data_IF_687378508993
#
_entry.id   IF_687378508993
#
_cell.length_a   1.000
_cell.length_b   1.000
_cell.length_c   1.000
_cell.angle_alpha   90.00
_cell.angle_beta   90.00
_cell.angle_gamma   90.00
#
_symmetry.space_group_name_H-M   'P 1'
#
loop_
_entity.id
_entity.type
_entity.pdbx_description
1 polymer ?
#
# COMPACT_ATOMS: atom_id res chain seq x y z
N UNK A 1 -54.67 -23.37 60.68
CA UNK A 1 -54.04 -24.53 60.17
C UNK A 1 -54.02 -24.26 58.54
N UNK A 2 -52.54 -24.69 58.66
CA UNK A 2 -52.08 -24.15 57.25
C UNK A 2 -52.62 -24.73 56.03
N UNK A 3 -52.88 -23.92 54.72
CA UNK A 3 -53.24 -24.07 53.92
C UNK A 3 -52.08 -23.58 52.55
N UNK A 4 -51.58 -24.77 51.84
CA UNK A 4 -50.78 -24.91 50.69
C UNK A 4 -50.39 -23.61 49.80
N UNK A 5 -49.37 -23.80 49.88
CA UNK A 5 -48.99 -22.30 48.69
C UNK A 5 -48.60 -22.98 47.30
N UNK A 6 -48.69 -22.78 46.11
CA UNK A 6 -49.42 -23.49 45.24
C UNK A 6 -47.74 -23.25 44.51
N UNK A 7 -46.94 -24.20 44.27
CA UNK A 7 -45.63 -23.94 43.46
C UNK A 7 -45.88 -23.34 41.97
N UNK A 8 -45.77 -21.86 41.44
CA UNK A 8 -45.73 -21.76 40.46
C UNK A 8 -44.73 -22.34 39.47
N UNK A 9 -45.58 -22.79 38.38
CA UNK A 9 -44.73 -23.36 37.33
C UNK A 9 -43.95 -22.54 36.60
N UNK A 10 -43.07 -23.18 35.90
CA UNK A 10 -41.85 -22.38 35.16
C UNK A 10 -42.30 -22.00 33.86
N UNK A 11 -43.13 -22.17 33.42
CA UNK A 11 -43.70 -21.47 32.27
C UNK A 11 -43.85 -20.17 31.72
N UNK A 12 -43.43 -18.82 32.94
CA UNK A 12 -43.76 -17.30 32.80
C UNK A 12 -42.18 -16.97 32.67
N UNK A 13 -41.19 -17.36 32.24
CA UNK A 13 -40.05 -17.30 31.58
C UNK A 13 -40.21 -16.23 29.99
N UNK A 14 -39.97 -15.27 30.16
CA UNK A 14 -39.90 -14.93 28.70
C UNK A 14 -39.80 -15.15 28.00
N UNK A 15 -39.79 -15.07 26.72
CA UNK A 15 -38.65 -15.66 25.53
C UNK A 15 -37.35 -15.03 25.35
N UNK A 16 -36.14 -15.52 26.40
CA UNK A 16 -34.61 -14.90 25.82
C UNK A 16 -34.60 -13.83 24.28
N UNK A 17 -34.38 -12.91 24.31
CA UNK A 17 -34.21 -12.27 22.79
C UNK A 17 -33.28 -13.18 22.57
N UNK A 18 -33.76 -13.59 21.08
CA UNK A 18 -32.93 -14.66 20.15
C UNK A 18 -31.73 -13.40 20.22
N UNK A 19 -30.53 -13.44 20.20
CA UNK A 19 -29.33 -12.30 19.85
C UNK A 19 -29.59 -12.58 18.26
N UNK A 20 -29.83 -11.58 17.71
CA UNK A 20 -28.93 -11.79 16.42
C UNK A 20 -27.93 -12.60 15.91
N UNK A 21 -28.09 -13.39 14.76
CA UNK A 21 -26.86 -14.05 14.78
C UNK A 21 -25.42 -13.59 14.26
N UNK A 22 -24.82 -14.49 14.93
CA UNK A 22 -23.28 -13.70 15.10
C UNK A 22 -22.77 -13.18 13.72
N UNK A 23 -22.31 -12.32 13.35
CA UNK A 23 -21.64 -11.89 12.33
C UNK A 23 -20.20 -12.70 12.10
N UNK A 24 -19.96 -13.75 11.17
CA UNK A 24 -18.58 -14.40 10.80
C UNK A 24 -17.40 -13.72 10.91
N UNK A 25 -17.40 -12.29 11.09
CA UNK A 25 -16.62 -10.91 11.39
C UNK A 25 -16.21 -11.39 13.17
N UNK A 26 -17.28 -11.05 13.83
CA UNK A 26 -17.47 -11.21 15.34
C UNK A 26 -16.76 -12.76 15.51
N UNK A 27 -16.90 -13.36 15.28
CA UNK A 27 -16.52 -14.85 15.17
C UNK A 27 -15.40 -15.35 15.27
N UNK A 28 -14.54 -14.76 13.77
CA UNK A 28 -13.59 -14.74 13.99
C UNK A 28 -12.52 -13.71 14.76
N UNK A 29 -12.83 -12.58 14.93
CA UNK A 29 -12.29 -11.57 15.70
C UNK A 29 -12.48 -12.07 17.17
N UNK A 30 -13.05 -12.74 18.00
CA UNK A 30 -13.24 -13.36 19.05
C UNK A 30 -12.36 -14.68 19.23
N UNK A 31 -11.94 -15.65 18.00
CA UNK A 31 -11.27 -16.27 17.61
C UNK A 31 -9.39 -15.93 17.87
N UNK A 32 -9.31 -15.01 17.09
CA UNK A 32 -8.02 -14.35 16.96
C UNK A 32 -7.49 -14.43 18.12
N UNK A 33 -7.90 -13.56 18.93
CA UNK A 33 -7.58 -13.10 20.48
C UNK A 33 -6.70 -11.92 20.45
N UNK A 34 -5.45 -12.17 21.60
CA UNK A 34 -4.34 -11.20 21.91
C UNK A 34 -3.29 -11.65 20.58
N UNK A 35 -2.54 -10.56 20.63
CA UNK A 35 -1.52 -11.13 19.37
C UNK A 35 -0.50 -11.98 19.94
N UNK A 36 -0.29 -13.12 19.49
CA UNK A 36 0.65 -14.05 19.73
C UNK A 36 2.07 -13.78 18.62
N UNK A 37 3.17 -14.26 19.29
CA UNK A 37 3.95 -14.97 18.50
C UNK A 37 4.54 -15.00 17.22
N UNK A 38 3.73 -15.85 16.85
CA UNK A 38 3.31 -16.80 15.54
C UNK A 38 2.64 -15.52 14.63
N UNK A 39 1.57 -15.17 15.06
CA UNK A 39 0.94 -14.04 14.51
C UNK A 39 1.70 -12.82 13.88
N UNK A 40 2.67 -12.45 14.64
CA UNK A 40 3.86 -11.30 14.79
C UNK A 40 4.73 -11.75 13.94
N UNK A 41 5.50 -13.06 13.81
CA UNK A 41 6.36 -13.75 12.65
C UNK A 41 5.76 -13.64 11.59
N UNK A 42 4.19 -14.18 11.27
CA UNK A 42 3.96 -14.42 10.14
C UNK A 42 3.26 -13.16 9.23
N UNK A 43 2.93 -11.79 10.28
CA UNK A 43 3.11 -10.54 9.92
C UNK A 43 4.28 -9.89 9.16
N UNK A 44 5.34 -10.28 9.85
CA UNK A 44 6.58 -9.92 9.60
C UNK A 44 6.98 -10.87 8.22
N UNK A 45 6.46 -12.05 8.56
CA UNK A 45 7.54 -13.25 7.43
C UNK A 45 6.03 -12.35 6.06
N UNK A 46 5.15 -12.19 6.16
CA UNK A 46 3.86 -11.61 5.01
C UNK A 46 4.82 -10.57 4.49
N UNK A 47 4.66 -9.70 5.17
CA UNK A 47 5.68 -7.99 5.27
C UNK A 47 6.63 -7.99 4.62
N UNK A 48 7.40 -8.56 4.77
CA UNK A 48 8.89 -9.09 4.06
C UNK A 48 8.61 -8.57 2.29
N UNK A 49 7.58 -9.35 1.79
CA UNK A 49 7.34 -8.90 0.51
C UNK A 49 7.66 -7.66 -0.14
N UNK A 50 7.32 -6.78 0.76
CA UNK A 50 7.70 -5.39 0.47
C UNK A 50 9.00 -4.97 0.34
N UNK A 51 9.90 -5.31 1.09
CA UNK A 51 11.32 -5.40 0.41
C UNK A 51 11.37 -5.55 -0.72
N UNK A 52 11.30 -7.07 -1.34
CA UNK A 52 11.90 -6.98 -2.88
C UNK A 52 10.68 -5.83 -3.78
N UNK A 53 9.45 -5.57 -3.17
CA UNK A 53 8.65 -4.59 -4.13
C UNK A 53 9.18 -2.99 -4.08
N UNK A 54 10.36 -3.03 -3.16
CA UNK A 54 10.45 -1.80 -2.99
C UNK A 54 12.13 -1.64 -4.24
N UNK A 55 12.85 -2.84 -4.21
CA UNK A 55 14.08 -3.45 -4.92
C UNK A 55 13.61 -3.19 -6.29
N UNK A 56 12.45 -3.92 -6.97
CA UNK A 56 11.83 -3.79 -8.12
C UNK A 56 11.40 -2.75 -8.30
N UNK A 57 10.47 -1.76 -7.53
CA UNK A 57 10.51 -0.62 -8.11
C UNK A 57 11.72 0.63 -8.42
N UNK A 58 12.78 0.31 -7.73
CA UNK A 58 13.41 1.66 -7.77
C UNK A 58 15.14 0.74 -8.25
N UNK A 59 14.71 -0.25 -8.71
CA UNK A 59 16.35 -0.76 -9.40
C UNK A 59 16.20 0.03 -11.00
N UNK A 60 15.40 0.57 -11.54
CA UNK A 60 15.27 1.35 -12.73
C UNK A 60 16.45 2.75 -12.31
N UNK A 61 16.24 3.03 -11.03
CA UNK A 61 16.89 4.66 -10.54
C UNK A 61 18.43 4.26 -11.05
N UNK A 62 19.20 2.92 -10.82
CA UNK A 62 20.56 2.16 -10.96
C UNK A 62 20.93 1.75 -12.49
N UNK A 63 20.00 0.90 -13.25
CA UNK A 63 19.91 0.46 -14.42
C UNK A 63 20.17 1.19 -15.60
N UNK A 64 19.28 2.62 -15.46
CA UNK A 64 18.80 3.46 -16.21
C UNK A 64 19.89 5.18 -15.81
N UNK A 65 20.67 4.85 -14.78
CA UNK A 65 21.59 5.84 -14.96
C UNK A 65 22.78 6.09 -15.99
N UNK A 66 22.54 7.16 -16.09
CA UNK A 66 24.49 7.82 -17.00
C UNK A 66 25.64 7.01 -16.37
N UNK A 67 26.46 6.26 -16.77
CA UNK A 67 27.35 6.26 -16.57
C UNK A 67 28.39 7.62 -16.00
N UNK A 68 29.45 7.54 -15.65
CA UNK A 68 30.62 8.57 -15.33
C UNK A 68 31.53 8.38 -16.16
N UNK A 69 31.69 9.77 -17.40
CA UNK A 69 32.81 9.75 -18.38
C UNK A 69 33.51 10.56 -17.97
N UNK A 70 34.56 10.75 -18.98
CA UNK A 70 35.94 11.24 -18.80
C UNK A 70 36.17 11.63 -20.48
N UNK A 71 37.09 13.27 -20.16
CA UNK A 71 37.42 13.51 -21.60
C UNK A 71 39.18 13.02 -22.04
N UNK A 72 38.92 12.12 -23.11
CA UNK A 72 40.14 11.90 -24.01
C UNK A 72 41.02 12.83 -24.61
N UNK A 73 40.22 14.17 -24.87
CA UNK A 73 40.62 15.36 -25.74
C UNK A 73 40.71 16.54 -24.93
N UNK A 74 41.17 16.87 -23.81
CA UNK A 74 41.26 18.38 -22.84
C UNK A 74 41.37 19.33 -23.60
N UNK A 75 41.51 19.36 -25.34
CA UNK A 75 41.87 20.71 -26.14
C UNK A 75 39.97 21.03 -26.75
N UNK A 76 39.26 19.64 -26.87
CA UNK A 76 37.99 20.12 -27.19
C UNK A 76 36.81 19.85 -26.18
N UNK A 77 37.03 19.71 -25.29
CA UNK A 77 35.97 19.36 -24.27
C UNK A 77 36.39 19.71 -22.42
N UNK A 78 35.72 20.42 -22.15
CA UNK A 78 35.53 21.04 -20.68
C UNK A 78 34.44 20.41 -19.81
N UNK A 79 35.11 20.07 -18.47
CA UNK A 79 33.86 18.92 -17.64
C UNK A 79 32.75 20.06 -17.88
N UNK A 80 31.94 20.93 -18.12
CA UNK A 80 30.99 21.87 -18.41
C UNK A 80 30.29 21.29 -19.37
N UNK A 81 30.65 20.69 -20.79
CA UNK A 81 30.40 20.59 -22.14
C UNK A 81 29.54 19.66 -22.14
N UNK A 82 28.07 19.61 -22.50
CA UNK A 82 27.25 18.45 -22.53
C UNK A 82 27.71 17.52 -23.88
N UNK A 83 27.70 16.07 -23.41
CA UNK A 83 28.06 15.36 -23.94
C UNK A 83 27.57 14.93 -25.41
N UNK A 84 26.18 15.86 -25.72
CA UNK A 84 25.84 15.73 -27.09
C UNK A 84 26.39 16.92 -27.51
N UNK A 85 26.80 18.19 -27.15
CA UNK A 85 27.57 18.65 -28.07
C UNK A 85 29.18 18.44 -28.92
N UNK A 86 29.66 17.37 -28.12
CA UNK A 86 31.28 16.49 -28.06
C UNK A 86 30.94 15.78 -29.18
N UNK A 87 31.90 15.68 -29.89
CA UNK A 87 32.36 14.42 -31.02
C UNK A 87 32.56 13.10 -29.98
N UNK A 88 32.25 11.89 -30.35
CA UNK A 88 32.36 10.59 -29.96
C UNK A 88 34.14 10.46 -29.62
N UNK A 89 34.49 11.10 -30.37
CA UNK A 89 36.29 10.38 -30.16
C UNK A 89 36.92 11.65 -28.95
N UNK A 90 36.31 12.64 -28.30
CA UNK A 90 36.89 13.65 -27.45
C UNK A 90 36.63 12.73 -25.84
N UNK A 91 35.54 11.39 -26.11
CA UNK A 91 35.34 11.40 -24.21
C UNK A 91 35.32 10.24 -24.42
N UNK A 92 35.41 9.34 -23.49
CA UNK A 92 35.02 7.84 -23.15
C UNK A 92 34.19 7.41 -21.89
N UNK A 93 33.50 6.71 -21.75
CA UNK A 93 32.83 6.36 -20.41
C UNK A 93 34.07 5.56 -19.55
N UNK A 94 33.96 6.06 -18.50
CA UNK A 94 35.09 5.37 -17.12
C UNK A 94 34.46 3.42 -16.86
N UNK A 95 33.26 3.31 -17.19
CA UNK A 95 32.82 1.88 -16.93
C UNK A 95 32.60 1.12 -18.23
N UNK A 96 32.54 -0.19 -18.13
CA UNK A 96 31.99 -0.66 -19.51
C UNK A 96 31.25 -0.04 -20.33
N UNK A 97 30.82 -0.59 -21.26
CA UNK A 97 29.02 0.34 -22.24
C UNK A 97 28.31 -0.53 -21.64
N UNK A 98 28.32 -2.10 -20.84
CA UNK A 98 27.19 -2.70 -20.89
C UNK A 98 26.82 -2.75 -19.62
N UNK A 99 26.61 -1.55 -18.81
CA UNK A 99 26.88 -1.17 -17.11
C UNK A 99 25.58 -0.77 -17.02
N UNK A 100 25.06 0.26 -18.26
CA UNK A 100 24.08 0.96 -18.33
C UNK A 100 23.06 0.60 -19.59
N UNK A 101 21.76 0.70 -19.62
CA UNK A 101 20.94 0.40 -20.80
C UNK A 101 21.25 1.74 -21.49
N UNK A 102 21.52 2.72 -20.76
CA UNK A 102 22.05 4.03 -21.51
C UNK A 102 23.37 3.90 -22.19
N UNK A 103 24.15 3.31 -21.68
CA UNK A 103 25.92 2.68 -22.41
C UNK A 103 25.94 1.97 -23.60
N UNK A 104 24.70 0.76 -23.20
CA UNK A 104 24.80 -0.26 -24.40
C UNK A 104 24.50 0.30 -25.25
N UNK A 105 23.23 1.28 -25.75
CA UNK A 105 22.54 1.24 -26.59
C UNK A 105 23.00 2.48 -27.46
N UNK A 106 23.90 3.28 -26.48
CA UNK A 106 24.44 4.89 -27.15
C UNK A 106 23.20 6.10 -26.89
N UNK A 107 22.02 5.67 -26.11
CA UNK A 107 21.23 6.39 -26.39
C UNK A 107 21.46 8.10 -25.50
N UNK A 108 22.59 8.55 -25.49
CA UNK A 108 23.39 9.98 -24.92
C UNK A 108 22.01 10.89 -25.23
N UNK A 109 21.86 10.73 -26.34
CA UNK A 109 21.56 12.40 -26.90
C UNK A 109 20.30 12.55 -27.94
N UNK A 110 19.58 11.31 -27.58
CA UNK A 110 18.69 10.85 -28.50
C UNK A 110 16.89 11.81 -28.21
N UNK A 111 16.61 12.10 -29.16
CA UNK A 111 15.51 12.77 -28.87
C UNK A 111 14.54 11.81 -29.17
N UNK A 112 13.09 11.92 -28.14
CA UNK A 112 12.10 11.02 -28.47
C UNK A 112 11.42 10.55 -29.79
N UNK A 113 11.90 10.49 -30.85
CA UNK A 113 11.19 10.13 -32.15
C UNK A 113 12.22 9.60 -32.63
N UNK A 114 13.40 9.22 -33.47
CA UNK A 114 14.34 8.51 -34.31
C UNK A 114 15.89 8.20 -33.87
N UNK A 115 15.78 6.73 -33.40
CA UNK A 115 17.09 5.80 -33.01
C UNK A 115 16.43 4.62 -33.45
N UNK A 116 15.77 4.35 -34.08
CA UNK A 116 15.45 2.54 -34.74
C UNK A 116 13.88 2.21 -34.49
N UNK A 117 13.36 2.05 -35.49
CA UNK A 117 12.28 1.88 -35.93
C UNK A 117 11.43 0.56 -36.68
N UNK A 118 12.37 -0.09 -37.07
CA UNK A 118 12.14 -1.56 -37.14
C UNK A 118 12.73 -2.89 -36.59
N UNK A 119 13.93 -2.75 -35.98
CA UNK A 119 14.16 -4.12 -35.39
C UNK A 119 14.37 -3.52 -34.18
N UNK A 120 14.83 -2.60 -33.42
CA UNK A 120 14.53 -1.76 -32.05
C UNK A 120 12.72 -1.39 -31.45
N UNK A 121 11.82 -1.59 -32.63
CA UNK A 121 10.69 -1.25 -31.93
C UNK A 121 9.78 -2.73 -31.47
N UNK A 122 10.15 -4.02 -32.29
CA UNK A 122 9.88 -5.06 -31.49
C UNK A 122 10.19 -5.71 -30.14
N UNK A 123 11.96 -5.02 -30.09
CA UNK A 123 12.68 -5.20 -28.91
C UNK A 123 11.90 -4.17 -27.55
N UNK A 124 11.61 -2.99 -28.32
CA UNK A 124 11.36 -1.96 -26.83
C UNK A 124 9.62 -2.20 -27.14
N UNK A 125 9.12 -2.80 -28.20
CA UNK A 125 8.15 -3.41 -27.60
C UNK A 125 7.70 -4.24 -26.27
N UNK A 126 8.51 -5.45 -26.99
CA UNK A 126 9.06 -6.27 -26.13
C UNK A 126 9.26 -6.21 -24.48
N UNK A 127 9.96 -5.11 -24.06
CA UNK A 127 10.61 -4.30 -22.73
C UNK A 127 9.65 -3.80 -22.29
N UNK A 128 8.84 -3.14 -22.92
CA UNK A 128 7.54 -1.96 -22.43
C UNK A 128 6.77 -3.00 -21.84
N UNK A 129 6.33 -3.91 -23.33
CA UNK A 129 5.22 -4.90 -22.31
C UNK A 129 5.94 -5.97 -21.10
N UNK A 130 7.04 -6.50 -21.49
CA UNK A 130 7.09 -6.92 -20.00
C UNK A 130 7.93 -5.92 -18.79
N UNK A 131 7.70 -4.99 -18.77
CA UNK A 131 7.70 -3.83 -18.06
C UNK A 131 6.64 -3.60 -17.69
N UNK A 132 5.22 -3.09 -18.99
CA UNK A 132 3.87 -3.42 -17.99
C UNK A 132 3.46 -4.38 -17.24
N UNK A 133 4.05 -6.02 -18.01
CA UNK A 133 3.31 -6.88 -17.18
C UNK A 133 4.42 -6.71 -15.75
N UNK A 134 5.17 -6.58 -15.25
CA UNK A 134 5.97 -6.70 -13.81
C UNK A 134 5.40 -5.74 -13.73
N UNK A 135 4.78 -4.70 -14.09
CA UNK A 135 4.09 -3.56 -12.86
C UNK A 135 3.04 -3.66 -12.64
N UNK A 136 2.11 -4.10 -13.46
CA UNK A 136 0.84 -5.08 -12.85
C UNK A 136 0.93 -6.26 -12.05
N UNK A 137 1.84 -6.99 -12.30
CA UNK A 137 1.59 -8.17 -11.37
C UNK A 137 2.37 -7.25 -10.20
N UNK A 138 3.24 -6.21 -10.28
CA UNK A 138 4.10 -5.89 -8.62
C UNK A 138 3.16 -5.00 -8.19
N UNK A 139 2.29 -4.27 -8.39
CA UNK A 139 1.02 -3.92 -8.18
C UNK A 139 0.00 -4.83 -7.16
N UNK A 140 -0.06 -6.19 -7.55
CA UNK A 140 -0.65 -6.96 -6.62
C UNK A 140 -0.24 -7.26 -5.80
N UNK A 141 1.32 -7.29 -5.67
CA UNK A 141 1.96 -8.40 -4.60
C UNK A 141 1.53 -7.49 -3.01
N UNK A 142 1.77 -5.90 -2.82
CA UNK A 142 1.60 -5.24 -1.93
C UNK A 142 0.15 -5.37 -1.54
N UNK A 143 -0.91 -5.16 -2.31
CA UNK A 143 -1.99 -5.12 -1.91
C UNK A 143 -2.44 -6.64 -1.20
N UNK A 144 -1.95 -7.90 -1.51
CA UNK A 144 -2.46 -9.13 -0.86
C UNK A 144 -1.61 -9.20 0.10
N UNK A 145 -0.32 -8.68 0.30
CA UNK A 145 0.30 -9.05 1.43
C UNK A 145 -0.15 -8.21 2.42
N UNK A 146 -0.42 -6.74 2.52
CA UNK A 146 -1.80 -5.95 3.40
C UNK A 146 -2.62 -6.94 3.70
N UNK A 147 -3.59 -7.14 2.71
CA UNK A 147 -4.31 -7.88 2.87
C UNK A 147 -4.42 -9.01 3.50
N UNK A 148 -3.79 -10.27 3.35
CA UNK A 148 -3.49 -11.35 3.91
C UNK A 148 -2.93 -11.01 5.35
N UNK A 149 -1.54 -10.19 5.45
CA UNK A 149 -1.16 -9.67 7.02
C UNK A 149 -2.68 -9.53 8.01
N UNK A 150 -3.65 -8.35 7.37
CA UNK A 150 -4.28 -7.87 8.05
C UNK A 150 -5.46 -8.50 8.55
N UNK A 151 -5.56 -10.05 7.97
CA UNK A 151 -6.90 -10.67 7.83
C UNK A 151 -6.12 -11.85 9.03
N UNK A 152 -5.24 -12.31 9.19
CA UNK A 152 -4.06 -12.92 9.55
C UNK A 152 -4.40 -12.42 11.64
N UNK A 153 -4.58 -10.83 11.49
CA UNK A 153 -4.14 -10.20 13.00
C UNK A 153 -5.77 -9.78 13.47
N UNK A 154 -5.74 -9.34 14.53
CA UNK A 154 -7.03 -9.01 15.07
C UNK A 154 -7.36 -7.52 14.69
N UNK A 155 -8.37 -7.25 15.00
CA UNK A 155 -8.83 -5.70 14.39
C UNK A 155 -7.60 -4.18 15.12
N UNK A 156 -7.36 -4.42 16.27
CA UNK A 156 -6.29 -3.32 17.26
C UNK A 156 -5.20 -3.65 16.37
N UNK A 157 -4.45 -4.34 15.84
CA UNK A 157 -3.19 -4.45 15.52
C UNK A 157 -3.28 -4.70 13.81
N UNK A 158 -4.39 -4.26 13.14
CA UNK A 158 -4.01 -4.18 11.74
C UNK A 158 -2.92 -2.81 11.10
N UNK A 159 -3.51 -1.68 11.93
CA UNK A 159 -2.91 -0.42 11.87
C UNK A 159 -1.10 -0.64 11.78
N UNK A 160 -0.66 -0.88 12.79
CA UNK A 160 0.52 -1.80 13.06
C UNK A 160 1.39 -2.72 12.15
N UNK A 161 0.20 -3.73 11.70
CA UNK A 161 1.12 -4.54 10.89
C UNK A 161 0.95 -4.04 9.28
N UNK A 162 0.21 -2.90 9.05
CA UNK A 162 0.44 -2.05 8.02
C UNK A 162 1.74 -1.01 7.86
N UNK A 163 1.63 -0.74 8.99
CA UNK A 163 3.07 -0.08 9.14
C UNK A 163 4.40 -0.99 9.12
N UNK A 164 4.42 -1.94 9.82
CA UNK A 164 5.41 -3.12 9.54
C UNK A 164 6.10 -3.51 8.13
N UNK A 165 4.62 -3.47 7.31
CA UNK A 165 5.49 -3.50 5.68
C UNK A 165 6.06 -2.13 5.41
N UNK A 166 5.47 -1.22 5.55
CA UNK A 166 6.54 -0.30 4.96
C UNK A 166 7.77 0.24 5.76
N UNK A 167 7.77 -0.51 6.55
CA UNK A 167 9.55 -0.57 7.49
C UNK A 167 9.95 -1.62 6.39
N UNK A 168 9.62 -2.80 6.52
CA UNK A 168 10.35 -3.79 5.25
C UNK A 168 10.47 -2.78 3.96
N UNK A 169 9.81 -1.86 3.59
CA UNK A 169 9.64 -1.38 1.67
C UNK A 169 11.33 -0.39 1.79
N UNK A 170 11.10 0.14 3.47
CA UNK A 170 11.96 1.36 3.42
C UNK A 170 13.35 0.52 3.13
N UNK A 171 13.75 -0.80 4.56
CA UNK A 171 14.48 -1.51 4.07
C UNK A 171 15.21 -2.24 2.74
N UNK A 172 13.80 -2.48 2.03
CA UNK A 172 14.57 -3.31 0.54
C UNK A 172 14.81 -1.84 -0.45
N UNK A 173 14.32 -0.64 -0.21
CA UNK A 173 14.78 0.75 -0.57
C UNK A 173 15.80 1.00 -0.28
N UNK A 174 16.68 1.06 1.12
CA UNK A 174 18.02 0.98 1.81
C UNK A 174 18.87 0.16 1.31
N UNK A 175 18.45 -1.22 1.00
CA UNK A 175 19.17 -2.24 0.31
C UNK A 175 20.03 -2.50 -0.74
N UNK A 176 19.20 -1.39 -1.56
CA UNK A 176 19.46 -1.20 -2.99
C UNK A 176 20.79 -0.70 -3.63
N UNK A 177 20.78 0.47 -2.72
CA UNK A 177 22.29 0.97 -2.87
C UNK A 177 23.16 0.30 -2.71
N UNK A 178 23.47 -0.71 -1.80
CA UNK A 178 24.29 -1.01 -1.40
C UNK A 178 24.71 -2.42 -2.30
N UNK A 179 23.43 -2.99 -2.83
CA UNK A 179 23.33 -3.55 -3.91
C UNK A 179 24.04 -3.28 -5.38
N UNK A 180 23.38 -2.28 -5.69
CA UNK A 180 23.88 -1.62 -6.87
C UNK A 180 25.52 -1.37 -6.79
N UNK A 181 26.14 -0.89 -5.47
CA UNK A 181 27.45 -0.45 -5.20
C UNK A 181 28.14 -1.71 -5.75
N UNK A 182 28.28 -3.03 -4.84
CA UNK A 182 29.07 -4.07 -5.50
C UNK A 182 28.67 -4.74 -6.41
N UNK A 183 27.78 -4.28 -7.51
CA UNK A 183 27.41 -4.80 -8.99
C UNK A 183 27.71 -3.56 -9.70
N UNK A 184 28.32 -2.37 -9.82
CA UNK A 184 29.20 -1.54 -10.13
C UNK A 184 29.45 -1.55 -11.95
N UNK A 185 30.34 -2.85 -11.81
CA UNK A 185 31.01 -3.10 -12.58
C UNK A 185 30.49 -4.39 -13.58
N UNK A 186 29.75 -4.97 -13.00
CA UNK A 186 29.02 -5.93 -13.85
C UNK A 186 27.48 -5.46 -14.97
N UNK A 187 27.35 -6.55 -15.62
CA UNK A 187 25.84 -6.02 -16.13
C UNK A 187 24.81 -5.53 -15.73
N UNK A 188 23.78 -4.63 -16.05
CA UNK A 188 22.63 -4.10 -15.32
C UNK A 188 21.59 -5.32 -15.15
N UNK A 189 22.07 -6.20 -15.87
CA UNK A 189 21.13 -7.88 -15.68
C UNK A 189 21.23 -8.74 -15.00
N UNK A 190 22.91 -8.09 -14.59
CA UNK A 190 23.43 -8.86 -13.21
C UNK A 190 22.57 -8.67 -11.63
N UNK A 191 22.00 -6.85 -11.50
CA UNK A 191 21.43 -6.65 -10.65
C UNK A 191 20.25 -6.92 -11.02
N UNK A 192 19.11 -7.04 -11.69
CA UNK A 192 17.99 -8.02 -11.61
C UNK A 192 18.05 -9.23 -11.28
N UNK A 193 19.08 -10.35 -11.48
CA UNK A 193 19.37 -11.32 -11.31
C UNK A 193 19.86 -11.75 -9.81
N UNK A 194 20.22 -10.46 -9.28
CA UNK A 194 20.71 -10.41 -7.68
C UNK A 194 18.94 -10.28 -6.69
N UNK A 195 18.23 -9.47 -7.18
CA UNK A 195 17.04 -9.18 -6.64
C UNK A 195 16.00 -10.63 -6.85
N UNK A 196 15.70 -10.91 -8.17
CA UNK A 196 14.99 -11.71 -8.35
C UNK A 196 15.10 -13.31 -7.70
N UNK A 197 16.31 -13.51 -8.17
CA UNK A 197 16.68 -14.97 -7.15
C UNK A 197 16.21 -15.29 -5.55
N UNK A 198 16.68 -13.98 -4.67
CA UNK A 198 16.21 -13.78 -3.69
C UNK A 198 14.33 -13.88 -3.41
N UNK A 199 13.52 -13.53 -4.43
CA UNK A 199 12.45 -13.24 -4.30
C UNK A 199 11.49 -14.44 -4.62
N UNK A 200 12.10 -15.23 -5.81
CA UNK A 200 12.00 -16.71 -6.13
C UNK A 200 11.89 -17.55 -4.88
N UNK A 201 12.79 -17.69 -4.05
CA UNK A 201 12.96 -18.24 -3.04
C UNK A 201 12.06 -18.12 -2.10
N UNK A 202 11.93 -16.56 -1.90
CA UNK A 202 10.93 -16.30 -0.60
C UNK A 202 9.66 -16.45 -1.14
N UNK A 203 9.32 -16.41 -2.44
CA UNK A 203 8.19 -17.07 -2.86
C UNK A 203 7.79 -18.57 -2.06
N UNK A 204 8.90 -19.22 -2.64
CA UNK A 204 9.15 -20.67 -1.98
C UNK A 204 8.45 -20.99 -0.68
N UNK A 205 8.94 -19.89 0.30
CA UNK A 205 8.88 -20.21 1.56
C UNK A 205 7.97 -19.46 2.42
N UNK A 206 7.23 -18.63 1.81
CA UNK A 206 5.69 -18.24 2.39
C UNK A 206 4.90 -19.12 1.73
N UNK A 207 4.95 -19.76 0.61
CA UNK A 207 4.01 -20.77 0.44
C UNK A 207 3.86 -21.63 1.25
N UNK A 208 4.84 -22.50 1.84
CA UNK A 208 4.80 -23.75 2.95
C UNK A 208 4.67 -23.14 3.98
N UNK A 209 4.97 -21.64 4.53
CA UNK A 209 5.16 -21.21 5.83
C UNK A 209 4.07 -20.32 6.47
N UNK A 210 3.19 -19.85 5.38
CA UNK A 210 2.18 -18.80 5.73
C UNK A 210 0.69 -19.58 5.36
N UNK A 211 -0.03 -19.77 6.43
CA UNK A 211 -1.48 -20.10 6.22
C UNK A 211 -1.96 -19.32 5.30
N UNK A 212 -2.86 -19.89 4.57
CA UNK A 212 -4.08 -19.45 3.43
C UNK A 212 -5.32 -18.09 4.54
N UNK A 213 -5.48 -17.10 4.54
CA UNK A 213 -6.46 -16.33 4.86
C UNK A 213 -7.84 -17.09 5.71
N UNK A 214 -8.12 -17.15 7.05
CA UNK A 214 -9.10 -18.00 7.21
C UNK A 214 -10.95 -17.01 6.77
N UNK A 215 -10.75 -15.82 6.39
CA UNK A 215 -11.89 -15.35 6.08
C UNK A 215 -11.72 -15.74 4.53
N UNK A 216 -10.96 -15.81 3.80
CA UNK A 216 -10.77 -16.67 2.16
C UNK A 216 -11.16 -17.60 2.36
N UNK A 217 -10.77 -18.59 2.80
CA UNK A 217 -11.25 -20.23 3.23
C UNK A 217 -12.55 -20.16 3.60
N UNK A 218 -13.30 -19.51 4.53
CA UNK A 218 -14.54 -19.26 4.72
C UNK A 218 -15.38 -18.80 3.40
N UNK A 219 -15.66 -18.02 2.76
CA UNK A 219 -15.97 -17.17 1.64
C UNK A 219 -15.94 -18.61 0.67
N UNK A 220 -14.73 -19.35 -0.10
CA UNK A 220 -14.40 -20.53 -0.48
C UNK A 220 -15.49 -21.65 0.16
N UNK A 221 -15.87 -21.78 1.20
CA UNK A 221 -16.35 -22.81 1.15
C UNK A 221 -15.85 -24.42 1.74
N UNK A 222 -14.21 -23.75 1.87
CA UNK A 222 -13.32 -24.41 2.62
C UNK A 222 -13.02 -24.56 4.54
N UNK A 223 -14.25 -24.91 4.81
CA UNK A 223 -14.69 -24.81 5.98
C UNK A 223 -13.59 -25.36 7.39
N UNK A 224 -13.30 -26.85 6.66
CA UNK A 224 -12.28 -27.52 7.68
C UNK A 224 -11.13 -26.66 8.15
N UNK A 225 -10.32 -26.26 6.65
CA UNK A 225 -9.37 -25.31 6.36
C UNK A 225 -8.93 -24.27 7.70
N UNK A 226 -10.15 -23.47 7.32
CA UNK A 226 -10.54 -22.24 7.99
C UNK A 226 -10.29 -22.46 9.53
N UNK A 227 -10.99 -23.42 10.06
CA UNK A 227 -11.18 -24.09 11.11
C UNK A 227 -9.59 -24.19 11.47
N UNK A 228 -9.07 -25.20 10.80
CA UNK A 228 -7.28 -25.34 11.20
C UNK A 228 -6.44 -24.45 11.09
N UNK A 229 -6.75 -23.60 10.64
CA UNK A 229 -6.08 -22.14 10.43
C UNK A 229 -6.22 -21.31 11.71
N UNK A 230 -7.60 -21.12 12.19
CA UNK A 230 -8.32 -20.22 13.63
C UNK A 230 -7.95 -20.92 14.63
N UNK A 231 -7.47 -22.40 14.46
CA UNK A 231 -6.84 -22.97 15.63
C UNK A 231 -5.53 -23.12 16.02
N UNK A 232 -5.06 -22.55 14.44
CA UNK A 232 -3.35 -22.43 15.02
C UNK A 232 -2.72 -21.30 15.55
N UNK A 233 -4.09 -19.87 14.86
CA UNK A 233 -3.93 -18.71 15.53
C UNK A 233 -4.43 -18.21 16.99
N UNK A 234 -5.31 -19.46 16.94
CA UNK A 234 -6.07 -18.56 18.34
C UNK A 234 -5.64 -19.10 19.41
N UNK A 235 -5.57 -18.50 20.80
CA UNK A 235 -4.35 -18.95 22.00
C UNK A 235 -5.71 -19.72 23.01
N UNK A 236 -7.03 -19.90 22.62
CA UNK A 236 -8.14 -20.58 23.55
C UNK A 236 -8.72 -21.36 22.39
N UNK A 237 -8.16 -22.45 22.40
CA UNK A 237 -8.89 -23.71 21.90
C UNK A 237 -10.35 -23.78 22.36
N UNK A 238 -11.05 -23.48 23.41
CA UNK A 238 -12.03 -24.47 23.88
C UNK A 238 -13.04 -23.75 23.13
N UNK A 239 -13.50 -22.52 23.12
CA UNK A 239 -14.61 -21.39 22.72
C UNK A 239 -14.94 -22.00 20.85
N UNK A 240 -13.97 -22.35 20.13
CA UNK A 240 -13.79 -22.30 18.92
C UNK A 240 -14.56 -23.93 18.42
N UNK A 241 -14.40 -24.92 19.29
CA UNK A 241 -16.06 -25.87 18.93
C UNK A 241 -17.14 -25.72 19.04
N UNK A 242 -17.93 -24.96 20.18
CA UNK A 242 -19.14 -24.46 20.25
C UNK A 242 -19.90 -23.20 19.73
N UNK A 243 -18.74 -22.12 19.30
CA UNK A 243 -18.92 -21.24 18.15
C UNK A 243 -19.22 -21.17 17.07
N UNK A 244 -18.09 -21.86 16.48
CA UNK A 244 -18.32 -22.80 14.68
C UNK A 244 -19.66 -23.30 14.56
N UNK A 245 -19.54 -24.55 15.60
CA UNK A 245 -20.82 -25.73 15.02
C UNK A 245 -22.23 -25.05 14.77
N UNK A 246 -22.41 -23.82 15.67
CA UNK A 246 -23.59 -23.10 15.44
C UNK A 246 -23.67 -22.30 14.39
N UNK A 247 -22.53 -21.28 13.51
CA UNK A 247 -22.24 -20.81 12.60
C UNK A 247 -22.33 -21.63 10.97
N UNK A 248 -21.87 -22.67 11.13
CA UNK A 248 -21.36 -23.77 10.44
C UNK A 248 -22.86 -24.13 9.98
N UNK A 249 -23.93 -24.16 10.48
CA UNK A 249 -25.07 -24.49 10.10
C UNK A 249 -25.87 -23.90 9.92
N UNK A 250 -25.93 -22.61 10.12
CA UNK A 250 -26.85 -21.06 9.28
C UNK A 250 -26.26 -20.31 8.18
N UNK A 251 -25.31 -21.11 7.76
CA UNK A 251 -24.84 -20.31 6.12
C UNK A 251 -25.04 -21.46 4.98
N UNK A 252 -25.89 -21.56 4.59
CA UNK A 252 -26.34 -22.16 3.21
C UNK A 252 -26.21 -20.74 2.34
N UNK A 253 -25.93 -21.41 1.30
CA UNK A 253 -25.56 -20.69 0.13
C UNK A 253 -24.90 -19.36 0.10
N UNK A 254 -23.74 -19.06 -0.26
CA UNK A 254 -23.02 -17.75 -0.31
C UNK A 254 -23.11 -17.94 -2.48
N UNK A 255 -23.87 -17.81 -3.09
CA UNK A 255 -23.68 -17.38 -4.55
C UNK A 255 -22.02 -17.16 -5.10
N UNK A 256 -21.56 -18.36 -5.89
CA UNK A 256 -20.29 -17.92 -6.30
C UNK A 256 -20.11 -16.87 -7.16
N UNK A 257 -21.11 -16.59 -7.71
CA UNK A 257 -21.34 -15.82 -8.76
C UNK A 257 -21.64 -13.78 -8.14
N UNK A 258 -20.67 -13.38 -7.10
CA UNK A 258 -20.68 -12.34 -6.62
C UNK A 258 -20.29 -11.70 -7.64
N UNK A 259 -20.78 -11.04 -8.70
CA UNK A 259 -20.10 -10.09 -10.12
C UNK A 259 -19.60 -9.03 -9.49
N UNK A 260 -18.17 -8.99 -10.07
CA UNK A 260 -17.34 -7.78 -9.38
C UNK A 260 -17.91 -6.79 -10.22
N UNK A 261 -18.25 -6.74 -11.36
CA UNK A 261 -18.89 -5.51 -11.97
C UNK A 261 -20.25 -5.21 -11.08
N UNK A 262 -20.77 -6.02 -10.58
CA UNK A 262 -22.07 -5.60 -10.00
C UNK A 262 -21.63 -4.48 -8.60
N UNK A 263 -20.71 -5.42 -8.14
CA UNK A 263 -19.73 -4.40 -6.94
C UNK A 263 -19.62 -3.48 -7.04
N UNK A 264 -18.50 -2.88 -8.73
CA UNK A 264 -18.07 -1.62 -8.81
C UNK A 264 -19.11 -1.39 -9.40
N UNK A 265 -20.20 -1.07 -9.81
CA UNK A 265 -21.58 -0.68 -10.22
C UNK A 265 -22.02 0.30 -8.75
N UNK A 266 -22.08 -0.55 -8.02
CA UNK A 266 -22.90 -0.03 -6.39
C UNK A 266 -21.96 1.05 -5.99
N UNK A 267 -20.57 1.10 -5.99
CA UNK A 267 -19.56 1.57 -5.83
C UNK A 267 -19.53 3.21 -6.16
N UNK A 268 -19.74 3.08 -7.65
CA UNK A 268 -19.48 4.00 -8.30
C UNK A 268 -20.95 4.91 -8.68
N UNK A 269 -22.04 4.07 -8.70
CA UNK A 269 -23.62 5.01 -8.59
C UNK A 269 -23.75 5.53 -7.31
N UNK A 270 -23.36 4.94 -6.38
CA UNK A 270 -23.53 5.88 -4.98
C UNK A 270 -22.85 6.77 -5.09
N UNK A 271 -23.26 8.32 -5.07
CA UNK A 271 -22.41 9.55 -4.46
C UNK A 271 -21.49 9.74 -3.45
N UNK A 272 -21.84 9.34 -2.33
CA UNK A 272 -20.85 9.42 -1.26
C UNK A 272 -19.61 8.28 -1.66
N UNK A 273 -20.11 6.90 -2.55
CA UNK A 273 -18.87 6.26 -2.77
C UNK A 273 -17.71 6.73 -3.50
N UNK A 274 -18.48 7.44 -4.43
CA UNK A 274 -17.84 7.91 -5.67
C UNK A 274 -17.00 8.68 -5.35
N UNK A 275 -17.58 9.66 -4.79
CA UNK A 275 -16.73 11.34 -4.09
C UNK A 275 -15.79 10.58 -3.02
N UNK A 276 -15.72 9.62 -2.36
CA UNK A 276 -14.62 9.03 -1.30
C UNK A 276 -13.98 8.99 -2.11
N UNK A 277 -14.28 7.48 -3.30
CA UNK A 277 -12.86 6.99 -3.98
C UNK A 277 -12.15 7.75 -4.71
N UNK A 278 -13.22 8.93 -5.53
CA UNK A 278 -12.02 9.92 -6.24
C UNK A 278 -11.40 10.59 -5.70
N UNK A 279 -11.86 11.11 -4.17
CA UNK A 279 -10.85 11.86 -3.66
C UNK A 279 -9.23 10.98 -3.03
N UNK A 280 -9.99 9.74 -2.79
CA UNK A 280 -8.97 8.74 -2.75
C UNK A 280 -7.85 9.04 -3.85
N UNK A 281 -8.29 8.68 -5.16
CA UNK A 281 -7.43 8.32 -5.93
C UNK A 281 -6.88 9.76 -6.34
N UNK A 282 -7.37 11.18 -5.95
CA UNK A 282 -6.37 12.49 -6.74
C UNK A 282 -5.31 11.96 -5.69
N UNK A 283 -5.54 11.98 -4.41
CA UNK A 283 -4.35 11.75 -3.27
C UNK A 283 -3.89 10.89 -3.24
N UNK A 284 -4.02 9.99 -3.83
CA UNK A 284 -3.06 8.59 -3.74
C UNK A 284 -2.15 9.01 -4.90
N UNK A 285 -2.30 10.00 -6.43
CA UNK A 285 -2.15 10.48 -6.97
C UNK A 285 -1.20 11.03 -6.85
N UNK A 286 -1.23 12.40 -6.15
CA UNK A 286 -0.94 13.07 -5.73
C UNK A 286 0.70 12.71 -5.08
N UNK A 287 0.53 11.91 -4.09
CA UNK A 287 1.56 11.56 -2.98
C UNK A 287 1.98 10.70 -3.98
N UNK A 288 1.67 9.55 -4.76
CA UNK A 288 2.72 8.78 -5.58
C UNK A 288 3.77 9.59 -6.29
N UNK A 289 2.92 10.76 -7.25
CA UNK A 289 4.09 11.38 -8.03
C UNK A 289 4.97 12.22 -7.18
N UNK A 290 5.13 12.44 -6.13
CA UNK A 290 5.86 13.01 -5.05
C UNK A 290 6.73 12.10 -4.58
N UNK A 291 6.70 10.77 -3.81
CA UNK A 291 7.09 9.60 -3.41
C UNK A 291 8.05 9.21 -4.53
N UNK A 292 7.74 9.03 -5.69
CA UNK A 292 8.30 7.96 -6.66
C UNK A 292 8.84 9.27 -7.46
N UNK A 293 8.46 10.26 -7.91
CA UNK A 293 9.50 11.23 -8.63
C UNK A 293 10.78 11.65 -8.16
N UNK A 294 10.64 11.62 -6.64
CA UNK A 294 11.58 12.10 -6.03
C UNK A 294 13.17 11.14 -6.36
N UNK A 295 13.20 9.44 -5.99
CA UNK A 295 14.10 9.32 -6.53
C UNK A 295 14.48 9.26 -7.81
N UNK A 296 13.42 9.14 -8.33
CA UNK A 296 13.65 9.35 -9.91
C UNK A 296 14.41 10.52 -10.21
N UNK A 297 14.63 11.49 -9.66
CA UNK A 297 15.10 12.90 -9.69
C UNK A 297 16.77 12.84 -9.55
N UNK A 298 16.96 11.64 -8.53
CA UNK A 298 18.29 11.71 -7.82
C UNK A 298 19.68 11.53 -8.36
N UNK A 299 19.14 10.77 -10.17
CA UNK A 299 20.12 11.09 -11.16
C UNK A 299 20.49 12.18 -11.47
N UNK A 300 19.94 13.20 -11.34
CA UNK A 300 20.26 14.33 -12.07
C UNK A 300 20.59 15.51 -11.57
N UNK A 301 21.32 15.37 -9.84
CA UNK A 301 21.75 16.02 -9.14
C UNK A 301 23.05 16.01 -9.36
N UNK A 302 23.96 16.59 -8.78
CA UNK A 302 25.43 16.83 -8.94
C UNK A 302 26.19 15.95 -7.72
N UNK A 303 24.89 15.26 -6.65
CA UNK A 303 25.41 14.71 -5.57
C UNK A 303 25.69 13.12 -6.01
N UNK A 304 26.84 12.37 -5.23
CA UNK A 304 26.85 10.71 -6.21
C UNK A 304 25.82 9.78 -5.68
N UNK A 305 25.00 9.63 -6.62
CA UNK A 305 23.42 8.75 -6.72
C UNK A 305 23.30 7.53 -5.80
N UNK A 306 24.48 6.57 -5.59
CA UNK A 306 24.07 6.03 -4.37
C UNK A 306 24.19 6.79 -3.15
N UNK A 307 24.98 7.84 -2.74
CA UNK A 307 24.60 8.13 -1.60
C UNK A 307 23.36 9.28 -1.61
N UNK A 308 23.00 10.25 -2.66
CA UNK A 308 22.20 10.25 -2.74
C UNK A 308 20.21 9.16 -2.60
N UNK A 309 20.19 8.12 -2.86
CA UNK A 309 19.59 7.40 -2.88
C UNK A 309 18.89 7.05 -1.30
N UNK A 310 20.12 6.75 -0.74
CA UNK A 310 20.72 6.40 0.73
C UNK A 310 20.17 6.97 1.88
N UNK A 311 20.54 8.17 1.84
CA UNK A 311 20.21 9.56 2.13
C UNK A 311 18.59 9.45 2.31
N UNK A 312 17.61 9.69 0.83
CA UNK A 312 16.59 9.33 0.89
C UNK A 312 16.10 8.49 1.78
N UNK A 313 16.28 7.14 1.23
CA UNK A 313 15.72 6.13 2.08
C UNK A 313 15.94 6.18 3.63
N UNK A 314 16.68 6.68 4.43
CA UNK A 314 17.20 6.79 5.59
C UNK A 314 16.16 7.68 6.32
N UNK A 315 15.54 8.61 5.26
CA UNK A 315 14.85 9.71 5.76
C UNK A 315 13.32 9.52 6.60
N UNK A 316 13.04 8.04 5.45
CA UNK A 316 12.06 7.41 6.05
C UNK A 316 11.54 6.80 7.16
N UNK A 317 12.99 6.27 7.65
CA UNK A 317 12.90 5.14 8.86
C UNK A 317 12.04 5.86 10.00
N UNK A 318 12.72 6.98 10.62
CA UNK A 318 12.25 7.76 11.45
C UNK A 318 10.58 8.62 11.44
N UNK A 319 10.14 8.47 9.79
CA UNK A 319 8.83 9.24 9.63
C UNK A 319 8.12 7.72 9.88
N UNK A 320 8.58 6.28 9.81
CA UNK A 320 7.96 5.25 9.76
C UNK A 320 7.58 4.69 11.52
N UNK A 321 8.99 5.38 11.88
CA UNK A 321 9.04 5.03 13.58
C UNK A 321 7.60 5.90 14.12
N UNK A 322 7.37 6.90 13.94
CA UNK A 322 6.44 7.75 14.66
C UNK A 322 5.64 7.14 14.41
N UNK A 323 5.44 6.79 12.64
CA UNK A 323 3.89 6.68 12.35
C UNK A 323 3.76 5.19 13.25
N UNK A 324 4.03 4.42 13.33
CA UNK A 324 4.11 3.00 14.11
C UNK A 324 3.30 2.97 15.50
N UNK A 325 3.88 4.39 16.71
CA UNK A 325 3.65 4.70 17.74
C UNK A 325 2.27 5.51 17.57
N UNK A 326 1.77 6.35 16.61
CA UNK A 326 0.54 7.37 15.90
C UNK A 326 -0.13 6.21 15.88
N UNK A 327 0.00 5.35 15.54
CA UNK A 327 -1.28 4.06 15.11
C UNK A 327 -1.81 3.66 15.70
N UNK A 328 -1.77 3.60 17.11
CA UNK A 328 -1.74 2.99 17.97
C UNK A 328 -3.25 3.26 18.62
N UNK A 329 -4.28 2.89 19.11
CA UNK A 329 -5.65 3.23 18.67
C UNK A 329 -6.28 4.43 19.20
N UNK A 330 -5.64 4.77 20.18
CA UNK A 330 -5.79 6.37 20.72
C UNK A 330 -5.23 7.21 19.84
N UNK A 331 -4.35 7.35 19.33
CA UNK A 331 -3.56 8.11 18.40
C UNK A 331 -4.30 8.51 17.27
N UNK A 332 -4.55 7.59 16.89
CA UNK A 332 -5.56 7.57 15.31
C UNK A 332 -6.58 8.72 15.30
N UNK A 333 -7.41 8.19 16.53
CA UNK A 333 -8.92 9.28 17.09
C UNK A 333 -7.95 10.80 17.71
N UNK A 334 -6.81 10.75 18.06
CA UNK A 334 -6.75 11.92 18.43
C UNK A 334 -5.64 12.89 17.15
N UNK A 335 -5.22 12.00 16.30
CA UNK A 335 -4.71 12.80 14.89
C UNK A 335 -5.96 13.12 14.36
N UNK A 336 -7.44 12.17 13.76
CA UNK A 336 -8.26 12.57 13.40
C UNK A 336 -9.17 13.94 14.41
N UNK A 337 -8.97 14.09 15.86
CA UNK A 337 -9.51 15.16 16.61
C UNK A 337 -8.59 16.26 16.21
N UNK A 338 -7.29 16.52 16.08
CA UNK A 338 -6.28 17.33 15.94
C UNK A 338 -6.34 17.99 14.85
N UNK A 339 -6.69 17.41 13.41
CA UNK A 339 -7.13 17.88 11.89
C UNK A 339 -8.57 18.59 11.74
N UNK A 340 -9.14 17.75 12.87
CA UNK A 340 -10.57 18.54 13.06
C UNK A 340 -10.29 19.46 13.63
N UNK A 341 -9.77 20.13 14.91
CA UNK A 341 -9.20 21.18 15.45
C UNK A 341 -8.51 22.09 14.25
N UNK A 342 -7.43 21.76 13.77
CA UNK A 342 -7.11 22.89 12.48
C UNK A 342 -7.99 23.47 11.84
N UNK A 343 -8.81 22.24 10.92
CA UNK A 343 -10.19 23.00 10.63
C UNK A 343 -10.91 23.67 10.90
N UNK A 344 -11.22 24.03 12.39
CA UNK A 344 -12.05 24.84 12.93
C UNK A 344 -11.52 26.25 13.06
N UNK A 345 -9.94 26.02 13.38
CA UNK A 345 -9.25 27.21 13.45
C UNK A 345 -9.33 28.02 12.36
N UNK A 346 -9.31 27.19 11.58
CA UNK A 346 -9.02 28.02 9.97
C UNK A 346 -10.48 28.54 9.71
N UNK A 347 -11.48 27.69 9.92
CA UNK A 347 -12.91 28.33 9.86
C UNK A 347 -12.97 29.50 11.04
N UNK A 348 -12.83 29.59 12.17
CA UNK A 348 -12.50 30.81 13.00
C UNK A 348 -11.98 32.05 12.54
N UNK A 349 -10.97 31.74 12.11
CA UNK A 349 -9.67 32.78 11.27
C UNK A 349 -10.62 33.57 10.06
N UNK A 350 -11.06 32.92 9.50
CA UNK A 350 -11.89 33.13 7.94
C UNK A 350 -12.85 33.77 8.52
N UNK A 351 -13.79 33.74 9.64
CA UNK A 351 -14.36 34.17 10.28
C UNK A 351 -14.31 35.23 11.03
N UNK A 352 -13.39 35.63 11.60
CA UNK A 352 -12.87 36.72 12.18
C UNK A 352 -11.81 37.67 11.37
N UNK A 353 -12.14 37.52 10.20
CA UNK A 353 -11.36 38.89 9.11
C UNK A 353 -12.51 39.81 9.12
N UNK A 354 -13.06 40.86 9.28
CA UNK A 354 -14.12 42.20 9.18
C UNK A 354 -14.21 42.70 7.88
N UNK A 355 -12.39 42.62 7.38
CA UNK A 355 -12.29 43.20 5.86
C UNK A 355 -12.48 42.25 4.90
N UNK A 356 -13.12 41.26 5.15
CA UNK A 356 -13.65 40.20 3.99
C UNK A 356 -15.09 40.52 3.71
N UNK A 357 -15.68 41.21 4.37
CA UNK A 357 -17.41 40.73 4.58
C UNK A 357 -17.70 41.61 3.20
N UNK A 358 -16.99 42.89 3.06
CA UNK A 358 -17.76 43.70 1.93
C UNK A 358 -17.61 42.97 0.51
N UNK A 359 -16.57 42.26 -0.34
CA UNK A 359 -16.73 41.98 -1.25
C UNK A 359 -17.25 39.95 -1.41
N UNK A 360 -17.53 39.57 -0.33
CA UNK A 360 -18.67 38.55 -0.44
C UNK A 360 -20.07 39.05 -0.35
N UNK A 361 -20.61 39.76 -0.12
CA UNK A 361 -21.99 40.02 -0.27
C UNK A 361 -22.68 39.63 -1.92
N UNK A 362 -21.60 39.82 -2.40
CA UNK A 362 -22.16 39.70 -4.45
C UNK A 362 -21.66 38.37 -4.72
N UNK A 363 -21.34 37.41 -3.89
CA UNK A 363 -20.80 35.93 -4.43
C UNK A 363 -21.43 34.94 -3.35
N UNK A 364 -22.05 35.72 -2.70
CA UNK A 364 -23.30 34.78 -1.25
C UNK A 364 -25.01 33.66 -2.36
N UNK A 365 -24.80 34.46 -3.89
CA UNK A 365 -25.93 33.99 -3.96
C UNK A 365 -25.83 33.29 -4.85
N UNK A 366 -24.62 32.86 -5.49
CA UNK A 366 -24.24 31.94 -6.38
C UNK A 366 -23.52 30.91 -5.69
N UNK A 367 -22.65 31.23 -4.71
CA UNK A 367 -22.15 29.94 -3.91
C UNK A 367 -22.67 29.36 -2.70
N UNK A 368 -24.02 30.04 -2.36
CA UNK A 368 -24.81 29.01 -1.15
C UNK A 368 -25.41 28.19 -1.86
N UNK A 369 -25.44 28.35 -3.15
CA UNK A 369 -26.47 27.29 -3.98
C UNK A 369 -25.84 26.05 -4.55
N UNK A 370 -23.93 26.27 -4.38
CA UNK A 370 -23.11 25.37 -5.16
C UNK A 370 -22.46 24.91 -3.41
N UNK A 371 -22.55 25.81 -2.63
CA UNK A 371 -22.43 24.77 -0.86
C UNK A 371 -23.60 23.97 -0.03
N UNK A 372 -24.73 24.51 -0.22
CA UNK A 372 -25.85 23.54 0.22
C UNK A 372 -26.31 22.20 -0.20
N UNK A 373 -25.71 22.38 -1.66
CA UNK A 373 -26.22 21.26 -2.43
C UNK A 373 -24.88 19.68 -2.48
N UNK A 374 -23.66 20.53 -2.12
CA UNK A 374 -22.57 19.47 -1.69
C UNK A 374 -22.06 19.11 -0.61
N UNK A 375 -22.63 19.89 0.92
CA UNK A 375 -22.19 19.62 1.75
C UNK A 375 -23.41 19.15 2.97
N UNK A 376 -24.14 19.33 2.84
CA UNK A 376 -25.79 18.56 3.48
C UNK A 376 -25.92 17.21 3.52
N UNK A 377 -25.47 16.52 2.41
CA UNK A 377 -25.44 15.20 2.25
C UNK A 377 -24.41 14.61 2.95
N UNK A 378 -22.98 15.35 3.07
CA UNK A 378 -21.81 14.68 4.16
C UNK A 378 -21.93 15.07 5.87
N UNK A 379 -23.23 16.21 6.21
CA UNK A 379 -23.37 16.42 7.82
C UNK A 379 -24.50 15.03 7.98
N UNK A 380 -25.46 14.40 7.32
CA UNK A 380 -26.88 13.60 7.60
C UNK A 380 -25.92 12.59 7.81
N UNK A 381 -24.38 12.19 6.83
CA UNK A 381 -23.75 10.46 6.70
C UNK A 381 -22.93 10.27 7.73
N UNK A 382 -22.69 11.95 8.88
CA UNK A 382 -21.64 11.38 9.86
C UNK A 382 -22.65 11.81 11.42
N UNK A 383 -24.08 11.59 11.13
CA UNK A 383 -24.90 11.99 12.17
C UNK A 383 -25.46 10.67 12.82
N UNK A 384 -25.28 9.38 12.39
CA UNK A 384 -26.46 8.18 12.29
C UNK A 384 -26.19 7.20 13.65
N UNK A 385 -26.56 8.35 14.57
CA UNK A 385 -26.76 7.21 15.93
C UNK A 385 -27.66 6.03 15.70
N UNK A 386 -27.05 4.80 16.34
CA UNK A 386 -27.91 3.33 16.58
C UNK A 386 -29.34 4.50 16.86
N UNK A 387 -30.03 3.47 16.51
CA UNK A 387 -31.75 2.99 17.54
C UNK A 387 -32.63 2.08 16.40
#
# INVERSE_FOLDING_TARGET
MADSMPLLSDSDKPPEPKRPPRSLDETIERCIGGFGWLQIFQAILVSFAWVFDAQQTFISVFTDAEPSWHCTDESVCNGFSSICQLPKSSWSWDWPAHTSIISEWGHECSTSFITGLPASSFFMGCLVALRFINGFGRATVGTCALVLSTELVGKRWRGQVGVIGFFCFTLGFLSLPAMAYVNRGSSWRTLYLWISVPTILYCILVHFLVPESPRWLFVKGRKEEAVTTLKGLAQTASALTMSFSNVLIEQESWDDNVDIYSSIRILLNKRWASQRLTAVMVTGFGIGMVYYGMPLGLGNLSVNLYLGVTLNALSELPASLITFFLIDSDGADIFLQRLRGVQYDADIHIRAVPHMREELGTLDGEASACFRGSVQPLLVAAGGKIT
#
